data_IF_099412955463
#
_entry.id   IF_099412955463
#
_cell.length_a   1.000
_cell.length_b   1.000
_cell.length_c   1.000
_cell.angle_alpha   90.00
_cell.angle_beta   90.00
_cell.angle_gamma   90.00
#
_symmetry.space_group_name_H-M   'P 1'
#
loop_
_entity.id
_entity.type
_entity.pdbx_description
1 polymer ?
#
# COMPACT_ATOMS: atom_id res chain seq x y z
N UNK A 1 16.80 -29.95 -21.43
CA UNK A 1 16.49 -30.28 -20.31
C UNK A 1 15.51 -28.67 -20.18
N UNK A 2 14.32 -28.72 -20.16
CA UNK A 2 13.99 -27.30 -20.02
C UNK A 2 13.47 -26.82 -18.85
N UNK A 3 14.54 -25.49 -18.77
CA UNK A 3 14.75 -24.41 -18.05
C UNK A 3 13.70 -24.16 -16.98
N UNK A 4 12.24 -23.49 -17.88
CA UNK A 4 10.90 -23.15 -17.23
C UNK A 4 10.58 -24.56 -16.15
N UNK A 5 10.77 -26.05 -15.85
CA UNK A 5 10.71 -26.71 -14.61
C UNK A 5 11.03 -26.65 -13.39
N UNK A 6 12.51 -25.74 -13.69
CA UNK A 6 12.93 -25.50 -12.21
C UNK A 6 12.72 -23.69 -12.06
N UNK A 7 11.63 -23.01 -12.56
CA UNK A 7 11.17 -21.36 -12.37
C UNK A 7 9.57 -21.86 -10.92
N UNK A 8 10.13 -21.72 -9.62
CA UNK A 8 9.36 -21.70 -8.84
C UNK A 8 8.23 -20.48 -9.53
N UNK A 9 6.77 -20.41 -9.89
CA UNK A 9 6.22 -19.76 -9.97
C UNK A 9 5.88 -18.80 -8.71
N UNK A 10 6.23 -18.03 -9.53
CA UNK A 10 6.69 -16.30 -8.64
C UNK A 10 4.73 -15.82 -8.18
N UNK A 11 4.21 -16.17 -7.32
CA UNK A 11 3.17 -16.26 -6.72
C UNK A 11 2.91 -15.10 -6.35
N UNK A 12 2.53 -14.04 -6.84
CA UNK A 12 2.57 -12.48 -5.81
C UNK A 12 1.45 -12.44 -5.23
N UNK A 13 0.27 -13.18 -5.26
CA UNK A 13 -0.95 -13.23 -4.53
C UNK A 13 -1.45 -15.09 -4.61
N UNK A 14 -2.00 -15.21 -3.29
CA UNK A 14 -2.31 -16.43 -2.76
C UNK A 14 -4.46 -16.39 -2.83
N UNK A 15 -4.65 -16.55 -3.84
CA UNK A 15 -6.11 -17.22 -3.65
C UNK A 15 -7.00 -17.48 -3.07
N UNK A 16 -6.49 -18.89 -2.46
CA UNK A 16 -7.09 -19.95 -2.07
C UNK A 16 -5.40 -20.59 -1.34
N UNK A 17 -5.64 -20.86 0.09
CA UNK A 17 -4.84 -21.30 1.12
C UNK A 17 -4.89 -22.82 1.13
N UNK A 18 -3.36 -23.36 1.30
CA UNK A 18 -3.78 -25.03 1.42
C UNK A 18 -4.65 -25.14 2.76
N UNK A 19 -4.12 -24.78 3.81
CA UNK A 19 -4.89 -24.89 5.16
C UNK A 19 -6.03 -24.64 5.42
N UNK A 20 -6.36 -23.09 5.12
CA UNK A 20 -7.67 -22.54 5.59
C UNK A 20 -8.70 -22.32 4.22
N UNK A 21 -8.30 -22.74 2.83
CA UNK A 21 -9.00 -22.20 2.29
C UNK A 21 -9.21 -20.58 1.33
N UNK A 22 -8.87 -19.78 2.45
CA UNK A 22 -8.98 -18.47 2.28
C UNK A 22 -7.73 -17.83 1.71
N UNK A 23 -8.12 -16.13 1.12
CA UNK A 23 -7.17 -15.70 0.31
C UNK A 23 -6.05 -14.74 1.73
N UNK A 24 -4.85 -14.68 0.95
CA UNK A 24 -3.99 -14.31 1.89
C UNK A 24 -3.66 -12.68 1.58
N UNK A 25 -3.14 -11.85 2.21
CA UNK A 25 -2.76 -10.56 1.95
C UNK A 25 -1.35 -10.85 1.62
N UNK A 26 -0.88 -9.85 0.84
CA UNK A 26 0.70 -9.66 0.17
C UNK A 26 1.53 -8.37 1.57
N UNK A 27 1.75 -9.38 2.48
CA UNK A 27 2.51 -8.87 3.71
C UNK A 27 3.40 -7.41 3.29
N UNK A 28 4.21 -7.32 1.86
CA UNK A 28 4.87 -5.96 1.57
C UNK A 28 3.69 -4.94 1.33
N UNK A 29 2.50 -5.01 0.55
CA UNK A 29 1.34 -3.78 0.32
C UNK A 29 1.20 -3.52 2.07
N UNK A 30 1.10 -4.16 3.02
CA UNK A 30 0.78 -3.21 4.29
C UNK A 30 1.93 -2.47 4.75
N UNK A 31 3.54 -3.15 4.74
CA UNK A 31 4.59 -2.52 5.14
C UNK A 31 4.98 -1.37 4.43
N UNK A 32 4.51 -0.99 3.50
CA UNK A 32 4.80 0.28 2.53
C UNK A 32 3.28 1.14 2.30
N UNK A 33 2.28 0.71 2.27
CA UNK A 33 1.19 1.65 2.25
C UNK A 33 0.45 1.54 3.37
N UNK A 34 0.13 2.67 3.46
CA UNK A 34 -1.47 3.02 5.06
C UNK A 34 -2.59 2.78 3.79
N UNK A 35 -3.45 2.45 4.26
CA UNK A 35 -4.68 2.24 4.26
C UNK A 35 -5.57 2.92 4.53
N UNK A 36 -6.19 3.99 4.02
CA UNK A 36 -7.34 5.11 4.17
C UNK A 36 -8.93 4.84 4.85
N UNK A 37 -9.46 4.77 5.45
CA UNK A 37 -10.87 4.07 5.06
C UNK A 37 -11.76 4.64 4.07
N UNK A 38 -11.73 5.85 3.48
CA UNK A 38 -12.59 6.31 2.40
C UNK A 38 -11.82 5.93 0.92
N UNK A 39 -11.26 4.53 0.95
CA UNK A 39 -10.34 3.84 -0.34
C UNK A 39 -9.36 4.49 -0.98
N UNK A 40 -8.59 5.50 0.13
CA UNK A 40 -7.19 5.79 -0.25
C UNK A 40 -6.43 5.30 0.22
N UNK A 41 -4.86 4.88 -0.73
CA UNK A 41 -4.05 4.65 -0.38
C UNK A 41 -2.60 5.45 -0.40
N UNK A 42 -2.14 5.50 0.97
CA UNK A 42 -0.70 6.67 0.88
C UNK A 42 0.54 5.61 0.73
N UNK A 43 1.28 6.55 0.25
CA UNK A 43 2.81 6.15 0.53
C UNK A 43 3.92 7.06 0.42
N UNK A 44 4.78 6.73 1.26
CA UNK A 44 5.83 7.78 1.25
C UNK A 44 6.55 7.50 0.08
N UNK A 45 7.04 8.56 -0.80
CA UNK A 45 8.24 8.78 -2.43
C UNK A 45 9.46 8.01 -1.97
N UNK A 46 9.77 7.05 -2.92
CA UNK A 46 11.10 6.25 -3.05
C UNK A 46 12.44 7.30 -3.18
N UNK A 47 13.36 6.69 -2.48
CA UNK A 47 15.26 7.38 -2.25
C UNK A 47 14.78 8.59 -1.40
N UNK A 48 13.71 8.64 -0.63
CA UNK A 48 13.82 9.64 0.26
C UNK A 48 14.63 9.83 1.56
N UNK A 49 15.41 8.69 1.65
CA UNK A 49 16.42 8.33 2.40
C UNK A 49 17.72 8.20 1.69
N UNK A 50 18.16 7.88 0.56
CA UNK A 50 18.95 7.24 -0.79
C UNK A 50 19.60 9.22 -1.11
N UNK A 51 21.38 8.77 -0.98
CA UNK A 51 21.97 10.28 -2.61
C UNK A 51 21.83 11.14 -1.92
N UNK A 52 21.15 11.34 -0.30
CA UNK A 52 20.97 12.87 0.43
C UNK A 52 21.49 13.92 -0.17
N UNK A 53 22.91 13.72 -0.10
CA UNK A 53 24.04 14.57 -0.24
C UNK A 53 23.84 15.34 -1.84
N UNK A 54 23.79 14.53 -3.19
CA UNK A 54 23.54 15.28 -4.31
C UNK A 54 22.09 16.01 -4.31
N UNK A 55 21.21 15.68 -3.49
CA UNK A 55 19.76 16.80 -3.86
C UNK A 55 19.63 18.26 -2.98
N UNK A 56 18.87 18.67 -3.52
CA UNK A 56 18.48 20.02 -3.30
C UNK A 56 17.84 19.75 -2.10
N UNK A 57 17.34 21.11 -1.07
CA UNK A 57 16.60 21.31 -0.19
C UNK A 57 15.36 21.05 -0.50
N UNK A 58 14.84 21.54 -1.24
CA UNK A 58 13.78 21.21 -2.22
C UNK A 58 13.23 20.00 -2.30
N UNK A 59 14.31 19.03 -3.16
CA UNK A 59 13.75 17.98 -3.71
C UNK A 59 14.07 16.98 -2.01
N UNK A 60 14.14 17.36 -1.14
CA UNK A 60 14.56 16.50 0.02
C UNK A 60 13.19 16.76 0.80
N UNK A 61 12.79 17.96 0.68
CA UNK A 61 11.39 18.36 1.34
C UNK A 61 10.16 17.52 0.25
N UNK A 62 10.26 17.73 -0.72
CA UNK A 62 9.58 17.12 -1.52
C UNK A 62 9.18 15.38 -1.52
N UNK A 63 10.49 14.64 -1.60
CA UNK A 63 10.51 13.17 -1.18
C UNK A 63 10.10 12.57 0.42
N UNK A 64 10.20 13.75 1.03
CA UNK A 64 9.68 13.72 2.39
C UNK A 64 8.05 13.22 2.55
N UNK A 65 7.53 14.10 1.85
CA UNK A 65 5.95 14.32 1.48
C UNK A 65 5.28 12.42 1.43
N UNK A 66 4.01 12.40 2.13
CA UNK A 66 3.35 11.52 2.10
C UNK A 66 2.39 11.20 0.78
N UNK A 67 2.18 11.32 -0.28
CA UNK A 67 1.19 11.16 -1.69
C UNK A 67 0.32 10.19 -1.69
N UNK A 68 -0.64 10.47 -1.81
CA UNK A 68 -1.51 9.54 -2.81
C UNK A 68 -1.34 8.49 -3.96
N UNK A 69 -2.13 7.29 -4.16
CA UNK A 69 -1.61 6.24 -4.40
C UNK A 69 -2.85 6.84 -5.80
N UNK A 70 -2.43 6.66 -7.16
CA UNK A 70 -3.73 6.58 -8.44
C UNK A 70 -4.69 5.30 -8.25
N UNK A 71 -6.02 5.81 -8.74
CA UNK A 71 -6.98 4.97 -8.53
C UNK A 71 -6.60 3.45 -9.23
N UNK A 72 -6.08 3.26 -10.49
CA UNK A 72 -5.42 2.03 -10.36
C UNK A 72 -4.57 1.30 -9.32
N UNK A 73 -3.31 2.30 -9.14
CA UNK A 73 -2.72 1.52 -7.95
C UNK A 73 -3.82 1.02 -6.64
N UNK A 74 -4.79 1.82 -6.61
CA UNK A 74 -5.87 1.59 -5.04
C UNK A 74 -6.35 0.45 -5.43
N UNK A 75 -7.10 0.29 -6.75
CA UNK A 75 -7.81 -0.66 -7.00
C UNK A 75 -6.73 -2.36 -7.15
N UNK A 76 -5.48 -2.21 -7.14
CA UNK A 76 -4.64 -3.25 -7.37
C UNK A 76 -4.48 -3.64 -5.69
N UNK A 77 -4.08 -2.33 -4.97
CA UNK A 77 -3.46 -3.06 -3.46
C UNK A 77 -5.04 -3.26 -2.63
N UNK A 78 -5.83 -2.79 -3.19
CA UNK A 78 -7.46 -3.34 -2.45
C UNK A 78 -7.53 -5.03 -2.97
N UNK A 79 -7.25 -5.50 -4.35
CA UNK A 79 -7.53 -6.80 -4.73
C UNK A 79 -5.91 -7.29 -3.70
N UNK A 80 -4.90 -6.99 -3.55
CA UNK A 80 -3.76 -7.56 -2.92
C UNK A 80 -3.57 -7.53 -0.79
N UNK A 81 -4.56 -7.36 -0.83
CA UNK A 81 -5.04 -7.20 0.45
C UNK A 81 -6.18 -7.41 0.62
N UNK A 82 -6.98 -8.19 2.42
CA UNK A 82 -8.00 -8.88 2.51
C UNK A 82 -9.21 -7.88 3.43
N UNK A 83 -10.43 -7.82 3.65
CA UNK A 83 -11.02 -6.66 4.54
C UNK A 83 -10.82 -6.74 5.45
N UNK A 84 -10.14 -7.10 6.45
CA UNK A 84 -9.60 -7.06 7.31
C UNK A 84 -8.43 -5.82 7.44
N UNK A 85 -7.53 -5.30 6.32
CA UNK A 85 -6.91 -4.42 6.24
C UNK A 85 -7.97 -3.26 5.64
N UNK A 86 -9.04 -3.30 5.35
CA UNK A 86 -10.07 -2.21 4.86
C UNK A 86 -10.95 -1.75 5.71
N UNK A 87 -11.07 -2.70 7.18
CA UNK A 87 -12.39 -2.33 8.08
C UNK A 87 -12.32 -0.80 8.64
N UNK A 88 -12.81 -0.05 9.38
CA UNK A 88 -12.38 1.15 10.30
C UNK A 88 -11.76 0.81 11.39
N UNK A 89 -10.92 1.37 11.35
CA UNK A 89 -10.14 1.70 12.94
C UNK A 89 -10.38 2.86 13.66
N UNK A 90 -9.97 2.78 15.66
CA UNK A 90 -10.35 3.55 16.24
C UNK A 90 -9.00 3.64 17.14
N UNK A 91 -7.87 4.09 16.61
CA UNK A 91 -7.01 3.86 17.45
C UNK A 91 -6.90 5.12 18.21
N UNK A 92 -6.06 5.04 19.26
CA UNK A 92 -5.93 6.66 20.26
C UNK A 92 -4.95 6.94 19.82
N UNK A 93 -4.81 8.72 19.57
CA UNK A 93 -4.25 9.64 18.98
C UNK A 93 -3.63 9.06 17.60
N UNK A 94 -4.40 8.25 16.99
CA UNK A 94 -4.42 8.74 15.49
C UNK A 94 -3.82 9.49 14.57
N UNK A 95 -2.74 10.43 14.31
CA UNK A 95 -2.43 11.41 13.29
C UNK A 95 -3.43 11.15 11.94
N UNK A 96 -3.65 10.35 12.15
CA UNK A 96 -4.63 9.84 10.32
C UNK A 96 -6.05 9.74 10.75
N UNK A 97 -6.64 10.41 11.83
CA UNK A 97 -8.16 9.62 11.97
C UNK A 97 -8.86 10.48 11.29
N UNK A 98 -8.38 11.83 10.63
CA UNK A 98 -9.31 13.07 10.11
C UNK A 98 -9.14 12.51 8.90
N UNK A 99 -8.52 12.00 8.02
CA UNK A 99 -8.52 11.52 6.77
C UNK A 99 -9.37 10.27 6.31
N UNK A 100 -9.74 9.68 7.28
CA UNK A 100 -10.45 8.49 6.72
C UNK A 100 -11.66 8.54 6.43
N UNK A 101 -12.29 10.09 6.36
CA UNK A 101 -13.41 10.16 5.83
C UNK A 101 -13.71 11.51 5.02
N UNK A 102 -14.16 11.05 4.12
CA UNK A 102 -14.12 12.27 2.84
C UNK A 102 -15.66 13.45 2.98
N UNK A 103 -15.01 14.88 3.05
CA UNK A 103 -15.73 15.59 3.59
C UNK A 103 -16.22 16.45 2.18
N UNK A 104 -16.85 17.26 1.60
CA UNK A 104 -17.32 18.48 0.32
C UNK A 104 -16.95 17.36 -1.13
N UNK A 105 -17.29 16.44 -1.06
CA UNK A 105 -17.15 15.71 -2.13
C UNK A 105 -18.32 15.91 -3.16
N UNK A 106 -18.34 16.54 -4.17
CA UNK A 106 -19.44 16.32 -5.59
C UNK A 106 -19.04 16.40 -6.17
N UNK A 107 -19.48 15.07 -7.06
CA UNK A 107 -18.91 14.18 -8.26
C UNK A 107 -19.65 15.39 -9.73
#
# INVERSE_FOLDING_TARGET
LLPSILQQPVRTLTYCSLRNGKRKSVKSVVKRFLRLHNGLWVRRQSGYKKRLWKKSAAQRNRLRNLVLCTRTQCKLLDKMTTSFWKRRTWYVDDPYQKYHDRTNLCV
#
